data_IF_140208557418
#
_entry.id   IF_140208557418
#
_cell.length_a   1.000
_cell.length_b   1.000
_cell.length_c   1.000
_cell.angle_alpha   90.00
_cell.angle_beta   90.00
_cell.angle_gamma   90.00
#
_symmetry.space_group_name_H-M   'P 1'
#
loop_
_entity.id
_entity.type
_entity.pdbx_description
1 polymer ?
#
# COMPACT_ATOMS: atom_id res chain seq x y z
N UNK A 1 1.78 -0.99 -9.60
CA UNK A 1 1.41 -1.69 -8.46
C UNK A 1 1.46 -0.86 -6.93
N UNK A 2 0.67 -1.00 -6.17
CA UNK A 2 0.55 -0.25 -4.97
C UNK A 2 0.46 -1.37 -3.75
N UNK A 3 1.16 -1.24 -2.49
CA UNK A 3 1.52 -2.04 -1.16
C UNK A 3 1.45 -1.07 0.10
N UNK A 4 0.62 -1.69 0.93
CA UNK A 4 0.49 -0.98 2.56
C UNK A 4 0.28 -2.07 3.13
N UNK A 5 1.04 -2.12 4.40
CA UNK A 5 0.81 -2.98 5.48
C UNK A 5 0.26 -2.06 6.66
N UNK A 6 -0.72 -3.10 7.33
CA UNK A 6 -1.70 -2.65 8.25
C UNK A 6 -2.72 -3.43 9.07
N UNK A 7 -3.70 -3.52 9.93
CA UNK A 7 -4.72 -4.11 10.39
C UNK A 7 -5.60 -3.74 9.74
N UNK A 8 -6.42 -5.10 9.54
CA UNK A 8 -7.93 -4.99 8.16
C UNK A 8 -8.97 -5.83 9.10
N UNK A 9 -10.08 -5.86 8.52
CA UNK A 9 -11.30 -6.67 8.44
C UNK A 9 -11.25 -7.67 7.35
N UNK A 10 -11.59 -8.57 7.45
CA UNK A 10 -12.02 -10.05 6.86
C UNK A 10 -13.35 -10.50 6.85
N UNK A 11 -13.74 -11.04 5.89
CA UNK A 11 -15.11 -11.69 6.27
C UNK A 11 -15.99 -12.15 4.97
N UNK A 12 -16.95 -12.96 5.20
CA UNK A 12 -17.69 -13.40 3.79
C UNK A 12 -18.70 -12.01 3.62
N UNK A 13 -19.40 -11.72 2.65
CA UNK A 13 -20.34 -10.83 2.53
C UNK A 13 -21.20 -11.24 1.52
N UNK A 14 -22.47 -10.79 1.76
CA UNK A 14 -23.48 -11.31 0.71
C UNK A 14 -24.36 -12.51 1.46
N UNK A 15 -25.99 -12.13 0.92
CA UNK A 15 -26.93 -12.82 1.73
C UNK A 15 -27.55 -14.51 0.46
N UNK A 16 -27.05 -14.10 -0.57
CA UNK A 16 -27.50 -15.10 -1.67
C UNK A 16 -26.00 -15.31 -2.51
N UNK A 17 -25.05 -14.83 -2.59
CA UNK A 17 -23.75 -15.03 -3.27
C UNK A 17 -22.72 -14.83 -1.97
N UNK A 18 -21.91 -15.50 -1.41
CA UNK A 18 -21.06 -15.29 -0.69
C UNK A 18 -19.72 -15.31 -0.97
N UNK A 19 -19.07 -14.48 -1.02
CA UNK A 19 -17.63 -13.92 -0.82
C UNK A 19 -16.95 -13.32 0.15
N UNK A 20 -15.66 -14.52 -0.02
CA UNK A 20 -14.90 -13.81 1.11
C UNK A 20 -14.44 -12.65 0.71
N UNK A 21 -13.63 -11.46 1.31
CA UNK A 21 -13.12 -9.91 1.01
C UNK A 21 -12.64 -9.37 2.29
N UNK A 22 -12.13 -8.17 2.05
CA UNK A 22 -11.12 -7.43 3.40
C UNK A 22 -11.65 -6.22 2.67
N UNK A 23 -11.97 -5.37 4.03
CA UNK A 23 -11.87 -3.75 4.07
C UNK A 23 -11.42 -3.54 5.27
N UNK A 24 -11.39 -1.63 5.15
CA UNK A 24 -10.59 -0.91 6.29
C UNK A 24 -9.83 0.22 5.77
N UNK A 25 -9.20 0.81 6.21
CA UNK A 25 -8.16 2.23 6.23
C UNK A 25 -6.88 1.24 5.55
N UNK A 26 -6.64 0.10 5.86
CA UNK A 26 -5.27 -0.38 5.09
C UNK A 26 -5.42 -0.83 3.69
N UNK A 27 -6.67 -1.16 3.39
CA UNK A 27 -6.73 -1.55 1.95
C UNK A 27 -7.07 -0.28 1.28
N UNK A 28 -7.89 0.65 1.76
CA UNK A 28 -8.48 1.89 1.03
C UNK A 28 -7.10 2.82 1.12
N UNK A 29 -5.55 2.52 1.26
CA UNK A 29 -4.36 3.30 1.57
C UNK A 29 -3.68 2.68 0.80
N UNK A 30 -3.81 0.93 0.32
CA UNK A 30 -3.03 0.23 -0.74
C UNK A 30 -3.69 0.96 -1.72
N UNK A 31 -4.78 1.24 -2.06
CA UNK A 31 -5.37 1.64 -3.26
C UNK A 31 -4.72 2.99 -3.35
N UNK A 32 -4.87 3.45 -2.73
CA UNK A 32 -3.84 5.15 -2.91
C UNK A 32 -2.67 4.45 -3.20
N UNK A 33 -2.00 3.98 -2.57
CA UNK A 33 -0.79 3.66 -3.05
C UNK A 33 -0.13 3.14 -4.40
N UNK A 34 -1.30 2.70 -4.94
CA UNK A 34 -1.68 2.07 -6.45
C UNK A 34 -1.70 3.10 -7.41
N UNK A 35 -3.15 4.05 -6.73
CA UNK A 35 -3.34 5.42 -7.48
C UNK A 35 -2.50 6.43 -7.72
N UNK A 36 -1.32 6.52 -6.93
CA UNK A 36 -0.49 7.12 -6.69
C UNK A 36 0.64 6.91 -7.16
N UNK A 37 0.32 5.58 -7.48
CA UNK A 37 1.82 4.96 -8.10
C UNK A 37 2.20 5.34 -9.71
N UNK A 38 3.46 4.98 -9.99
CA UNK A 38 3.68 5.59 -11.56
C UNK A 38 3.82 4.09 -12.16
N UNK A 39 3.47 4.21 -13.49
CA UNK A 39 3.58 2.63 -14.08
C UNK A 39 5.03 2.13 -14.76
N UNK A 40 4.96 0.17 -14.31
CA UNK A 40 5.98 -0.05 -13.99
C UNK A 40 6.80 -0.08 -12.59
N UNK A 41 6.25 0.86 -12.10
CA UNK A 41 6.78 0.88 -10.45
C UNK A 41 5.92 0.12 -9.08
N UNK A 42 6.66 -0.11 -7.96
CA UNK A 42 6.13 -0.65 -7.24
C UNK A 42 5.88 0.36 -5.85
N UNK A 43 4.67 1.15 -5.68
CA UNK A 43 5.02 1.94 -4.91
C UNK A 43 4.35 1.65 -3.59
N UNK A 44 5.23 2.11 -2.46
CA UNK A 44 4.75 1.56 -0.90
C UNK A 44 4.75 2.78 0.07
N UNK A 45 3.80 2.65 0.90
CA UNK A 45 3.57 3.03 2.00
C UNK A 45 5.12 3.20 3.28
N UNK A 46 5.13 4.67 3.80
CA UNK A 46 5.61 4.27 5.17
C UNK A 46 5.92 2.74 5.45
N UNK A 47 4.69 2.17 5.83
CA UNK A 47 4.70 1.20 6.78
C UNK A 47 5.23 -0.28 6.50
N UNK A 48 4.86 -0.28 4.88
CA UNK A 48 5.73 -1.57 3.77
C UNK A 48 7.43 -1.18 4.31
N UNK A 49 7.73 0.07 3.83
CA UNK A 49 8.96 0.42 3.74
C UNK A 49 9.76 0.15 5.00
N UNK A 50 9.33 0.06 5.89
CA UNK A 50 10.05 0.09 7.58
C UNK A 50 10.20 -1.40 7.67
N UNK A 51 9.67 -2.43 6.97
CA UNK A 51 9.34 -3.84 6.92
C UNK A 51 10.19 -4.16 5.90
N UNK A 52 10.60 -3.73 5.38
CA UNK A 52 11.29 -4.01 3.85
C UNK A 52 12.66 -3.45 3.30
N UNK A 53 13.16 -2.45 4.29
CA UNK A 53 14.17 -1.64 3.92
C UNK A 53 15.49 -2.16 3.93
N UNK A 54 15.57 -3.34 4.33
CA UNK A 54 16.55 -4.43 5.31
C UNK A 54 16.73 -5.39 4.07
N UNK A 55 16.12 -5.73 3.20
CA UNK A 55 16.08 -6.17 1.74
C UNK A 55 15.72 -6.09 0.91
N UNK A 56 15.44 -4.67 0.70
CA UNK A 56 15.29 -4.00 -0.80
C UNK A 56 15.46 -2.66 -0.72
N UNK A 57 16.41 -2.26 -2.10
CA UNK A 57 16.54 -0.79 -2.00
C UNK A 57 14.86 -0.23 -2.25
N UNK A 58 15.26 1.09 -1.50
CA UNK A 58 13.43 2.02 -1.89
C UNK A 58 14.14 3.22 -1.90
N UNK A 59 13.43 3.91 -2.64
CA UNK A 59 13.32 5.38 -3.10
C UNK A 59 12.65 6.28 -2.63
N UNK A 60 12.98 6.87 -1.27
CA UNK A 60 11.77 7.87 -0.73
C UNK A 60 11.21 8.79 -1.94
N UNK A 61 9.88 9.26 -1.93
CA UNK A 61 9.51 10.22 -3.13
C UNK A 61 8.85 11.20 -2.00
N UNK A 62 9.25 11.32 -0.65
CA UNK A 62 8.59 12.80 0.50
C UNK A 62 7.08 12.12 0.14
N UNK A 63 6.21 13.44 0.94
CA UNK A 63 4.90 13.21 0.99
C UNK A 63 3.95 13.52 -0.50
N UNK A 64 3.21 12.12 -0.27
CA UNK A 64 2.16 12.52 -1.34
C UNK A 64 0.90 13.08 -0.95
N UNK A 65 -0.02 13.79 -1.35
CA UNK A 65 -1.20 14.39 -1.10
C UNK A 65 -2.00 12.97 -1.16
N UNK A 66 -3.04 12.55 0.39
CA UNK A 66 -4.46 11.41 -0.01
C UNK A 66 -5.25 11.57 0.35
N UNK A 67 -6.42 11.94 -0.56
CA UNK A 67 -7.61 12.08 0.07
C UNK A 67 -7.95 11.08 1.47
N UNK A 68 -8.54 12.12 2.34
CA UNK A 68 -8.61 11.86 3.32
C UNK A 68 -7.09 11.27 4.45
N UNK A 69 -6.67 11.60 4.20
CA UNK A 69 -5.12 11.40 4.96
C UNK A 69 -4.09 12.67 5.30
N UNK A 70 -4.54 13.41 4.11
CA UNK A 70 -3.25 14.38 4.03
C UNK A 70 -1.95 13.88 3.53
N UNK A 71 -0.91 15.16 3.54
CA UNK A 71 0.43 13.99 3.47
C UNK A 71 0.72 13.26 4.10
N UNK A 72 0.96 11.90 2.88
CA UNK A 72 1.99 10.62 3.08
C UNK A 72 3.26 10.16 2.69
N UNK A 73 3.73 9.96 3.42
CA UNK A 73 5.54 9.21 2.69
C UNK A 73 5.01 8.44 1.98
N UNK A 74 5.80 8.33 1.11
CA UNK A 74 5.64 6.93 -0.11
C UNK A 74 6.90 6.99 -0.89
N UNK A 75 7.18 5.19 -1.22
CA UNK A 75 8.50 5.26 -1.78
C UNK A 75 8.40 4.33 -2.79
N UNK A 76 9.52 4.30 -3.90
CA UNK A 76 9.66 3.35 -5.22
C UNK A 76 10.23 2.08 -4.65
N UNK A 77 10.44 0.84 -4.64
CA UNK A 77 11.09 -0.30 -4.53
C UNK A 77 11.48 -0.21 -6.25
N UNK A 78 13.05 -0.19 -5.79
CA UNK A 78 13.90 -0.88 -7.42
C UNK A 78 14.36 -2.28 -7.52
N UNK A 79 14.45 -3.15 -6.29
CA UNK A 79 15.11 -4.51 -6.30
C UNK A 79 15.66 -5.02 -4.61
N UNK A 80 16.33 -5.86 -4.89
CA UNK A 80 16.56 -6.89 -3.72
C UNK A 80 18.19 -5.82 -3.12
N UNK A 81 18.32 -5.73 -2.11
CA UNK A 81 19.61 -5.24 -2.00
C UNK A 81 20.62 -6.67 -1.93
N UNK A 82 22.07 -6.16 -2.45
CA UNK A 82 22.92 -7.68 -3.31
C UNK A 82 23.63 -7.70 -1.17
#
# INVERSE_FOLDING_TARGET
MGINTGRLVAGVVGKRKFAYDIWGDTVNLASRMESNGEVGKVNVSEATYQKIKSRFQCLPRGNVEVKGKGAVAMYFVEGPLA
#
